data_IF_085368968627
#
_entry.id   IF_085368968627
#
_cell.length_a   1.000
_cell.length_b   1.000
_cell.length_c   1.000
_cell.angle_alpha   90.00
_cell.angle_beta   90.00
_cell.angle_gamma   90.00
#
_symmetry.space_group_name_H-M   'P 1'
#
loop_
_entity.id
_entity.type
_entity.pdbx_description
1 polymer ?
#
# COMPACT_ATOMS: atom_id res chain seq x y z
N UNK A 1 66.83 11.37 24.24
CA UNK A 1 66.77 12.14 22.81
C UNK A 1 65.85 11.02 21.76
N UNK A 2 64.69 11.56 22.15
CA UNK A 2 63.94 10.41 21.30
C UNK A 2 62.51 11.34 21.36
N UNK A 3 62.60 12.63 22.16
CA UNK A 3 61.70 13.55 22.16
C UNK A 3 61.52 14.57 20.99
N UNK A 4 62.64 14.58 20.26
CA UNK A 4 62.95 15.19 19.23
C UNK A 4 62.18 14.88 17.70
N UNK A 5 62.12 12.81 17.32
CA UNK A 5 61.57 12.28 15.87
C UNK A 5 59.88 12.71 15.89
N UNK A 6 59.72 13.19 16.81
CA UNK A 6 58.00 13.09 16.67
C UNK A 6 57.53 14.68 16.91
N UNK A 7 58.27 15.89 16.39
CA UNK A 7 57.95 16.84 15.91
C UNK A 7 57.25 17.06 14.94
N UNK A 8 58.16 16.40 13.54
CA UNK A 8 57.23 16.83 12.62
C UNK A 8 56.20 16.08 12.14
N UNK A 9 55.07 15.73 13.10
CA UNK A 9 53.68 15.64 12.78
C UNK A 9 52.84 16.91 13.41
N UNK A 10 52.92 17.82 14.37
CA UNK A 10 52.57 18.49 14.55
C UNK A 10 51.92 18.87 13.64
N UNK A 11 50.53 19.96 13.23
CA UNK A 11 49.86 20.32 12.45
C UNK A 11 50.51 21.83 12.40
N UNK A 12 51.12 22.55 11.62
CA UNK A 12 51.44 24.40 11.82
C UNK A 12 50.01 24.82 12.41
N UNK A 13 50.78 25.74 13.49
CA UNK A 13 49.72 26.55 14.47
C UNK A 13 49.26 27.65 13.43
N UNK A 14 47.99 27.65 12.89
CA UNK A 14 47.63 28.56 11.93
C UNK A 14 46.78 30.00 12.86
N UNK A 15 47.95 31.10 12.54
CA UNK A 15 47.69 32.27 13.12
C UNK A 15 45.61 32.63 12.98
N UNK A 16 45.46 32.85 14.36
CA UNK A 16 43.82 33.17 14.58
C UNK A 16 43.34 33.94 13.50
N UNK A 17 42.97 34.00 12.51
CA UNK A 17 41.82 34.81 11.62
C UNK A 17 40.46 34.65 12.43
N UNK A 18 39.77 35.78 12.78
CA UNK A 18 38.28 35.71 13.24
C UNK A 18 37.19 35.51 11.84
N UNK A 19 36.97 33.92 12.21
CA UNK A 19 36.11 33.62 11.43
C UNK A 19 34.61 34.28 11.60
N UNK A 20 34.36 35.03 11.06
CA UNK A 20 32.56 35.51 10.84
C UNK A 20 31.68 34.15 11.49
N UNK A 21 30.71 34.81 12.24
CA UNK A 21 30.00 34.05 13.27
C UNK A 21 29.28 33.11 11.90
N UNK A 22 29.00 31.76 12.04
CA UNK A 22 28.17 30.94 11.10
C UNK A 22 26.93 31.85 10.59
N UNK A 23 26.45 31.81 9.88
CA UNK A 23 25.08 32.26 9.65
C UNK A 23 23.84 31.34 10.46
N UNK A 24 23.81 32.33 11.42
CA UNK A 24 21.95 32.10 12.24
C UNK A 24 21.12 31.90 10.87
N UNK A 25 20.98 30.84 11.25
CA UNK A 25 19.99 30.33 10.76
C UNK A 25 19.03 30.10 11.71
N UNK A 26 18.71 30.97 12.23
CA UNK A 26 17.19 32.26 12.86
C UNK A 26 16.04 31.93 11.62
N UNK A 27 15.94 30.95 10.64
CA UNK A 27 14.48 30.93 9.97
C UNK A 27 13.49 30.05 11.43
N UNK A 28 12.90 31.00 11.73
CA UNK A 28 11.59 30.15 12.38
C UNK A 28 11.35 28.57 11.87
N UNK A 29 11.74 27.15 13.02
CA UNK A 29 11.46 26.11 12.91
C UNK A 29 9.66 26.24 12.18
N UNK A 30 9.45 26.79 11.19
CA UNK A 30 8.08 26.90 11.16
C UNK A 30 8.01 25.58 10.82
N UNK A 31 7.19 24.55 11.29
CA UNK A 31 6.78 23.24 10.82
C UNK A 31 5.60 23.69 9.81
N UNK A 32 6.12 24.18 8.53
CA UNK A 32 4.97 23.82 7.34
C UNK A 32 4.37 22.37 7.52
N UNK A 33 3.36 22.41 8.18
CA UNK A 33 2.39 21.58 8.10
C UNK A 33 1.85 21.96 6.97
N UNK A 34 2.63 20.77 5.62
CA UNK A 34 2.53 21.34 4.06
C UNK A 34 0.95 20.44 4.49
N UNK A 35 -0.02 20.89 3.64
CA UNK A 35 -1.23 20.72 3.38
C UNK A 35 -0.80 19.26 2.51
N UNK A 36 -1.11 18.17 2.62
CA UNK A 36 -0.56 17.12 1.72
C UNK A 36 -1.44 16.94 0.13
N UNK A 37 -2.63 17.95 0.05
CA UNK A 37 -3.38 18.42 -1.09
C UNK A 37 -2.99 19.10 -2.06
N UNK A 38 -1.96 19.68 -1.75
CA UNK A 38 -1.11 20.78 -2.36
C UNK A 38 -0.09 20.30 -2.27
N UNK A 39 0.54 19.31 -2.24
CA UNK A 39 1.93 17.89 -3.03
C UNK A 39 1.52 17.45 -3.93
N UNK A 40 2.37 17.47 -5.60
CA UNK A 40 2.06 16.19 -6.73
C UNK A 40 1.86 14.86 -6.33
N UNK A 41 0.35 14.29 -6.78
CA UNK A 41 0.42 12.83 -6.65
C UNK A 41 0.99 11.72 -6.83
N UNK A 42 1.65 10.49 -5.67
CA UNK A 42 2.18 9.41 -6.66
C UNK A 42 1.12 7.96 -7.06
N UNK A 43 1.19 8.07 -8.74
CA UNK A 43 0.30 7.99 -9.55
C UNK A 43 0.16 6.24 -9.97
N UNK A 44 -0.45 5.46 -9.46
CA UNK A 44 -1.09 4.03 -9.94
C UNK A 44 -1.95 3.84 -10.72
N UNK A 45 -1.87 3.28 -11.64
CA UNK A 45 -2.61 2.55 -13.10
C UNK A 45 -2.79 1.40 -12.72
N UNK A 46 -3.47 0.26 -12.43
CA UNK A 46 -3.56 -0.83 -13.13
C UNK A 46 -4.50 -1.08 -13.43
N UNK A 47 -4.84 -2.09 -14.87
CA UNK A 47 -5.57 -2.70 -15.58
C UNK A 47 -5.76 -3.99 -16.17
N UNK A 48 -6.93 -4.71 -16.18
CA UNK A 48 -6.77 -5.96 -16.64
C UNK A 48 -8.18 -5.96 -17.22
N UNK A 49 -7.96 -6.43 -18.38
CA UNK A 49 -8.65 -6.85 -19.48
C UNK A 49 -8.75 -8.24 -19.99
N UNK A 50 -9.52 -9.07 -20.04
CA UNK A 50 -9.64 -10.29 -20.82
C UNK A 50 -10.61 -10.18 -22.12
N UNK A 51 -10.02 -11.01 -23.14
CA UNK A 51 -10.68 -10.86 -24.06
C UNK A 51 -12.30 -12.01 -23.93
N UNK A 52 -13.51 -11.51 -24.73
CA UNK A 52 -14.22 -11.71 -24.77
C UNK A 52 -14.42 -13.91 -24.88
N UNK A 53 -13.62 -14.17 -25.56
CA UNK A 53 -13.69 -15.56 -25.77
C UNK A 53 -12.96 -16.54 -25.07
N UNK A 54 -12.17 -15.39 -23.61
CA UNK A 54 -11.21 -15.82 -22.53
C UNK A 54 -12.75 -16.52 -21.37
N UNK A 55 -12.53 -17.34 -20.31
CA UNK A 55 -13.15 -17.30 -19.26
C UNK A 55 -12.25 -17.40 -18.06
N UNK A 56 -12.65 -17.09 -16.67
CA UNK A 56 -11.98 -17.04 -15.87
C UNK A 56 -12.58 -18.17 -14.55
N UNK A 57 -12.18 -18.76 -13.89
CA UNK A 57 -12.40 -19.31 -12.65
C UNK A 57 -11.65 -18.59 -11.61
N UNK A 58 -12.78 -18.02 -10.43
CA UNK A 58 -12.51 -17.68 -9.11
C UNK A 58 -12.99 -18.79 -8.17
N UNK A 59 -12.03 -18.77 -7.05
CA UNK A 59 -12.13 -19.29 -5.74
C UNK A 59 -12.07 -19.27 -4.65
N UNK A 60 -12.88 -19.26 -3.70
CA UNK A 60 -13.32 -18.79 -1.94
C UNK A 60 -12.52 -17.67 -2.20
N UNK A 61 -11.11 -17.24 -1.76
CA UNK A 61 -10.50 -16.05 -1.34
C UNK A 61 -11.34 -14.68 -2.54
N UNK A 62 -10.96 -15.29 -3.79
CA UNK A 62 -10.99 -14.56 -4.87
C UNK A 62 -12.55 -13.74 -5.17
N UNK A 63 -13.27 -15.07 -4.93
CA UNK A 63 -15.42 -14.68 -4.78
C UNK A 63 -15.30 -14.00 -3.62
N UNK A 64 -14.58 -14.30 -2.34
CA UNK A 64 -14.56 -12.88 -1.07
C UNK A 64 -14.41 -11.93 -1.22
N UNK A 65 -12.94 -11.52 -2.28
CA UNK A 65 -12.54 -9.94 -2.68
C UNK A 65 -13.70 -9.16 -3.84
N UNK A 66 -14.32 -10.48 -4.68
CA UNK A 66 -15.74 -10.02 -5.06
C UNK A 66 -17.04 -9.15 -4.45
N UNK A 67 -17.14 -9.76 -3.52
CA UNK A 67 -17.79 -9.08 -2.83
C UNK A 67 -17.80 -8.12 -1.68
N UNK A 68 -16.59 -8.31 -0.99
CA UNK A 68 -15.90 -7.26 -0.68
C UNK A 68 -15.47 -5.79 -0.89
N UNK A 69 -15.63 -5.63 -2.71
CA UNK A 69 -15.47 -4.53 -3.12
C UNK A 69 -15.59 -3.05 -2.79
N UNK A 70 -17.30 -3.07 -2.50
CA UNK A 70 -17.79 -2.32 -1.65
C UNK A 70 -17.50 -2.20 -0.31
N UNK A 71 -16.68 -3.16 0.53
CA UNK A 71 -15.96 -2.56 2.31
C UNK A 71 -15.16 -2.27 1.85
N UNK A 72 -14.85 -1.03 2.94
CA UNK A 72 -14.11 -0.13 3.14
C UNK A 72 -12.40 -0.44 3.13
N UNK A 73 -12.52 -1.77 2.97
CA UNK A 73 -10.70 -2.40 3.31
C UNK A 73 -10.03 -1.33 2.03
N UNK A 74 -9.97 -1.14 1.11
CA UNK A 74 -9.34 -0.84 0.38
C UNK A 74 -9.16 0.87 0.39
N UNK A 75 -10.43 1.38 1.10
CA UNK A 75 -10.45 3.22 0.92
C UNK A 75 -9.81 3.78 1.25
N UNK A 76 -9.87 3.35 2.67
CA UNK A 76 -9.01 3.53 3.95
C UNK A 76 -7.87 3.43 4.21
N UNK A 77 -6.63 3.97 4.44
CA UNK A 77 -5.25 3.62 4.36
C UNK A 77 -4.54 3.95 5.28
N UNK A 78 -5.68 4.58 6.69
CA UNK A 78 -5.46 4.70 7.93
C UNK A 78 -5.37 3.88 8.69
N UNK A 79 -5.82 2.58 8.19
CA UNK A 79 -6.61 1.31 9.48
C UNK A 79 -4.84 0.52 9.40
N UNK A 80 -4.37 0.23 8.19
CA UNK A 80 -3.14 -0.26 7.31
C UNK A 80 -2.25 -0.09 8.44
N UNK A 81 -1.65 0.73 9.53
CA UNK A 81 -0.63 1.27 10.09
C UNK A 81 -0.97 0.82 11.54
N UNK A 82 -2.53 0.18 11.98
CA UNK A 82 -2.62 0.14 13.02
C UNK A 82 -3.31 -1.73 13.07
N UNK A 83 -2.90 -2.50 12.40
CA UNK A 83 -3.43 -3.92 12.52
C UNK A 83 -2.28 -4.74 12.66
N UNK A 84 -1.62 -5.45 12.82
CA UNK A 84 -0.25 -6.81 12.88
C UNK A 84 -0.67 -7.82 11.91
N UNK A 85 -2.00 -7.89 11.23
CA UNK A 85 -2.25 -9.12 10.41
C UNK A 85 -1.74 -8.61 8.90
N UNK A 86 -1.51 -7.38 8.33
CA UNK A 86 -1.20 -7.37 6.75
C UNK A 86 0.47 -7.09 7.24
N UNK A 87 1.26 -7.19 8.17
CA UNK A 87 2.70 -7.30 8.10
C UNK A 87 3.32 -8.37 7.53
N UNK A 88 2.58 -9.26 7.48
CA UNK A 88 2.89 -10.77 6.95
C UNK A 88 3.01 -11.17 5.28
N UNK A 89 2.67 -10.06 4.69
CA UNK A 89 2.12 -10.04 3.53
C UNK A 89 3.06 -9.09 2.20
N UNK A 90 3.64 -8.12 3.02
CA UNK A 90 3.97 -6.76 2.32
C UNK A 90 5.64 -6.65 3.03
N UNK A 91 6.74 -7.50 2.85
CA UNK A 91 8.24 -7.31 2.77
C UNK A 91 8.68 -8.89 2.56
N UNK A 92 8.65 -9.36 1.47
CA UNK A 92 9.85 -10.03 0.77
C UNK A 92 11.41 -8.94 0.22
N UNK A 93 11.68 -8.24 1.19
CA UNK A 93 12.91 -8.07 1.10
C UNK A 93 13.30 -7.74 2.15
N UNK A 94 14.18 -8.89 1.90
CA UNK A 94 15.32 -8.97 2.88
C UNK A 94 16.46 -8.04 3.10
N UNK A 95 16.17 -7.09 4.08
CA UNK A 95 17.77 -6.16 4.80
C UNK A 95 16.84 -6.45 6.07
N UNK A 96 17.22 -7.17 6.99
CA UNK A 96 16.25 -6.80 8.46
C UNK A 96 16.82 -6.12 9.04
N UNK A 97 16.56 -5.12 9.71
CA UNK A 97 16.87 -4.23 11.17
C UNK A 97 15.37 -4.41 11.89
N UNK A 98 15.96 -5.21 13.08
CA UNK A 98 14.48 -4.98 14.17
C UNK A 98 14.58 -3.81 14.85
N UNK A 99 13.76 -3.08 15.31
CA UNK A 99 14.00 -1.85 16.23
C UNK A 99 13.45 -3.07 17.40
N UNK A 100 14.48 -2.81 18.22
CA UNK A 100 14.03 -3.09 19.99
C UNK A 100 13.21 -2.08 20.67
N UNK A 101 12.98 -2.65 21.32
CA UNK A 101 11.66 -1.51 21.78
C UNK A 101 12.20 -0.28 22.43
N UNK A 102 11.89 0.95 22.18
CA UNK A 102 11.34 2.53 22.81
C UNK A 102 10.25 2.45 22.91
N UNK A 103 9.69 3.13 23.78
CA UNK A 103 8.24 4.01 24.28
C UNK A 103 7.91 4.56 22.83
N UNK A 104 6.19 3.71 23.38
CA UNK A 104 5.37 4.61 22.22
C UNK A 104 4.67 6.45 22.91
N UNK A 105 4.23 6.97 22.00
CA UNK A 105 4.10 8.17 22.47
C UNK A 105 4.64 9.69 22.65
N UNK A 106 5.56 10.06 21.71
CA UNK A 106 6.34 11.17 21.57
C UNK A 106 7.09 11.26 20.36
N UNK A 107 7.68 10.30 19.30
CA UNK A 107 8.25 10.47 18.38
C UNK A 107 7.71 11.17 16.76
N UNK A 108 8.17 12.34 17.16
CA UNK A 108 8.35 12.85 16.05
C UNK A 108 7.65 13.05 14.77
N UNK A 109 6.76 14.22 14.46
CA UNK A 109 6.47 14.52 13.28
C UNK A 109 7.64 15.02 12.38
N UNK A 110 8.95 15.35 12.91
CA UNK A 110 10.23 15.82 12.52
C UNK A 110 10.84 15.12 11.43
N UNK A 111 10.92 13.67 11.57
CA UNK A 111 11.20 12.45 10.89
C UNK A 111 10.57 11.85 9.65
N UNK A 112 9.21 12.06 9.57
CA UNK A 112 8.84 12.05 8.17
C UNK A 112 9.29 12.83 7.25
N UNK A 113 9.73 12.03 6.38
CA UNK A 113 10.04 12.61 5.17
C UNK A 113 9.05 13.44 3.75
N UNK A 114 9.28 14.62 3.59
CA UNK A 114 8.08 15.18 3.25
C UNK A 114 7.33 14.22 2.22
N UNK A 115 8.28 13.86 1.25
CA UNK A 115 7.39 12.52 0.00
C UNK A 115 6.20 11.86 0.63
N UNK A 116 6.59 11.36 1.88
CA UNK A 116 5.50 10.38 2.79
C UNK A 116 4.58 10.84 2.54
N UNK A 117 4.39 12.00 2.33
CA UNK A 117 2.71 13.19 3.13
C UNK A 117 2.24 13.36 1.30
N UNK A 118 3.08 12.88 0.02
CA UNK A 118 2.43 13.04 -0.96
C UNK A 118 1.03 12.00 -1.17
N UNK A 119 -0.31 12.88 -1.74
CA UNK A 119 -1.08 11.79 -1.94
C UNK A 119 -1.38 10.77 -2.70
N UNK A 120 -2.14 9.94 -2.84
CA UNK A 120 -2.20 8.78 -4.08
C UNK A 120 -3.15 9.20 -5.30
N UNK A 121 -2.76 8.93 -6.20
CA UNK A 121 -3.79 9.24 -7.54
C UNK A 121 -4.05 7.99 -8.13
N UNK A 122 -5.17 6.92 -7.54
CA UNK A 122 -5.09 5.43 -8.16
C UNK A 122 -5.92 5.58 -9.05
N UNK A 123 -5.92 4.74 -10.30
CA UNK A 123 -6.81 4.26 -11.54
C UNK A 123 -6.91 2.94 -11.37
N UNK A 124 -8.03 2.24 -11.29
CA UNK A 124 -8.36 0.53 -11.20
C UNK A 124 -8.84 0.40 -12.28
N UNK A 125 -8.64 -0.38 -13.56
CA UNK A 125 -9.89 -0.60 -14.59
C UNK A 125 -9.81 -2.18 -14.82
N UNK A 126 -11.16 -3.08 -14.62
CA UNK A 126 -10.91 -4.50 -14.95
C UNK A 126 -12.37 -4.54 -15.51
N UNK A 127 -11.62 -5.30 -16.32
CA UNK A 127 -12.81 -6.01 -18.06
C UNK A 127 -12.98 -7.27 -17.95
N UNK A 128 -13.87 -7.97 -16.96
CA UNK A 128 -14.04 -9.81 -16.92
C UNK A 128 -14.96 -10.43 -17.95
N UNK A 129 -15.08 -11.12 -18.79
CA UNK A 129 -16.22 -12.01 -19.74
C UNK A 129 -15.61 -12.93 -19.16
N UNK A 130 -17.15 -13.85 -18.74
CA UNK A 130 -17.68 -15.26 -18.89
C UNK A 130 -16.79 -15.90 -16.82
N UNK A 131 -16.92 -14.82 -16.07
CA UNK A 131 -16.89 -15.47 -14.74
C UNK A 131 -17.56 -16.57 -14.45
N UNK A 132 -16.45 -17.63 -14.17
CA UNK A 132 -17.06 -18.76 -13.05
C UNK A 132 -16.84 -19.02 -11.58
N UNK A 133 -17.58 -18.98 -10.53
CA UNK A 133 -16.90 -18.91 -9.44
C UNK A 133 -17.26 -20.14 -9.05
N UNK A 134 -16.33 -21.03 -8.02
CA UNK A 134 -16.78 -22.33 -7.57
C UNK A 134 -16.19 -22.50 -5.85
N UNK A 135 -17.12 -22.76 -5.34
CA UNK A 135 -16.80 -23.19 -3.80
C UNK A 135 -16.05 -24.43 -3.46
N UNK A 136 -14.70 -24.65 -3.52
CA UNK A 136 -14.22 -25.81 -2.74
C UNK A 136 -15.25 -26.57 -1.53
N UNK A 137 -15.37 -27.42 -1.88
CA UNK A 137 -16.29 -28.34 -0.50
C UNK A 137 -15.65 -29.86 -0.87
N UNK A 138 -15.15 -30.35 0.58
CA UNK A 138 -15.16 -31.70 0.75
C UNK A 138 -16.47 -32.28 -0.02
N UNK A 139 -15.71 -33.41 -1.53
CA UNK A 139 -17.17 -34.37 -2.04
C UNK A 139 -16.81 -35.40 -1.80
N UNK A 140 -17.53 -35.84 -1.21
CA UNK A 140 -17.82 -37.63 -0.81
C UNK A 140 -18.57 -38.30 -2.45
N UNK A 141 -18.63 -39.66 -2.27
CA UNK A 141 -19.21 -40.13 -3.53
C UNK A 141 -21.12 -39.73 -3.82
N UNK A 142 -21.86 -39.33 -2.53
CA UNK A 142 -22.65 -39.49 -2.46
C UNK A 142 -22.79 -37.89 -2.00
N UNK A 143 -22.07 -37.12 -2.30
CA UNK A 143 -22.05 -35.47 -1.80
C UNK A 143 -22.60 -34.65 -2.89
N UNK A 144 -23.66 -33.42 -2.51
CA UNK A 144 -24.54 -32.81 -3.51
C UNK A 144 -23.15 -31.90 -4.38
N UNK A 145 -23.49 -32.02 -5.52
CA UNK A 145 -22.55 -30.91 -6.65
C UNK A 145 -22.38 -29.64 -5.73
N UNK A 146 -21.13 -28.97 -5.57
CA UNK A 146 -20.50 -27.86 -5.39
C UNK A 146 -21.36 -26.25 -5.88
N UNK A 147 -21.57 -25.53 -4.77
CA UNK A 147 -22.26 -24.38 -5.28
C UNK A 147 -21.42 -23.81 -6.54
N UNK A 148 -21.94 -22.89 -7.42
CA UNK A 148 -20.98 -22.84 -8.47
C UNK A 148 -21.76 -21.55 -9.13
N UNK A 149 -21.05 -20.44 -9.75
CA UNK A 149 -21.77 -19.58 -10.18
C UNK A 149 -21.20 -18.74 -11.46
N UNK A 150 -21.88 -18.08 -12.13
CA UNK A 150 -21.45 -17.57 -13.36
C UNK A 150 -21.66 -16.34 -13.31
N UNK A 151 -20.88 -15.51 -13.91
CA UNK A 151 -21.37 -14.20 -14.10
C UNK A 151 -20.91 -13.47 -15.81
N UNK A 152 -21.70 -13.23 -16.58
CA UNK A 152 -21.35 -12.66 -18.08
C UNK A 152 -20.59 -11.67 -18.42
N UNK A 153 -20.46 -10.75 -17.49
CA UNK A 153 -19.44 -9.63 -17.21
C UNK A 153 -19.49 -9.53 -15.59
N UNK A 154 -18.09 -8.60 -15.87
CA UNK A 154 -17.61 -7.68 -14.62
C UNK A 154 -16.98 -6.51 -15.08
N UNK A 155 -17.26 -5.82 -15.05
CA UNK A 155 -16.89 -4.36 -15.14
C UNK A 155 -16.44 -3.66 -13.73
N UNK A 156 -15.32 -3.51 -13.43
CA UNK A 156 -15.10 -2.76 -12.31
C UNK A 156 -14.29 -1.28 -12.29
N UNK A 157 -14.21 0.36 -11.97
CA UNK A 157 -13.81 1.00 -12.15
C UNK A 157 -13.68 1.85 -10.82
N UNK A 158 -12.23 1.97 -10.53
CA UNK A 158 -11.75 3.13 -9.17
C UNK A 158 -11.07 3.81 -9.74
N UNK A 159 -11.61 5.28 -9.23
CA UNK A 159 -10.18 6.26 -9.09
C UNK A 159 -10.59 6.98 -7.59
N UNK A 160 -9.32 6.37 -6.81
CA UNK A 160 -9.10 7.21 -5.47
C UNK A 160 -7.96 8.13 -5.73
N UNK A 161 -8.63 9.37 -5.33
CA UNK A 161 -7.84 10.50 -5.53
C UNK A 161 -7.57 11.22 -3.76
N UNK A 162 -6.96 12.15 -3.73
CA UNK A 162 -6.64 12.24 -2.05
C UNK A 162 -8.01 12.93 -0.96
N UNK A 163 -9.09 13.43 -2.10
CA UNK A 163 -10.60 14.06 -1.41
C UNK A 163 -11.74 12.62 -1.61
N UNK A 164 -11.79 12.32 -2.58
CA UNK A 164 -12.89 11.47 -2.88
C UNK A 164 -12.04 10.03 -3.25
N UNK A 165 -13.03 9.07 -3.39
CA UNK A 165 -13.01 8.06 -3.89
C UNK A 165 -14.13 7.50 -4.85
N UNK A 166 -13.80 7.36 -5.91
CA UNK A 166 -15.04 7.06 -7.01
C UNK A 166 -15.03 5.89 -7.55
N UNK A 167 -16.20 4.90 -7.67
CA UNK A 167 -16.10 3.50 -7.68
C UNK A 167 -17.41 3.02 -8.73
N UNK A 168 -17.41 2.31 -9.37
CA UNK A 168 -18.21 1.73 -10.60
C UNK A 168 -18.65 0.26 -10.60
N UNK A 169 -19.30 -0.32 -10.51
CA UNK A 169 -19.01 -1.61 -10.47
C UNK A 169 -20.59 -2.05 -11.58
N UNK A 170 -20.14 -2.96 -12.58
CA UNK A 170 -20.87 -3.47 -13.49
C UNK A 170 -20.84 -5.13 -13.13
N UNK A 171 -22.24 -5.67 -13.21
CA UNK A 171 -22.49 -7.24 -12.69
C UNK A 171 -23.61 -7.76 -13.51
N UNK A 172 -23.10 -8.19 -14.81
CA UNK A 172 -24.34 -8.76 -15.96
C UNK A 172 -24.29 -10.34 -16.46
N UNK A 173 -25.19 -10.54 -16.53
CA UNK A 173 -26.29 -11.30 -15.64
C UNK A 173 -26.11 -12.76 -14.60
N UNK A 174 -26.03 -12.17 -13.49
CA UNK A 174 -25.41 -13.49 -12.34
C UNK A 174 -26.21 -14.43 -12.35
N UNK A 175 -25.81 -15.71 -12.58
CA UNK A 175 -26.60 -17.24 -12.25
C UNK A 175 -26.22 -17.79 -11.11
N UNK A 176 -26.54 -17.88 -10.28
CA UNK A 176 -25.92 -19.31 -8.99
C UNK A 176 -26.81 -20.27 -9.00
N UNK A 177 -25.72 -21.31 -9.25
CA UNK A 177 -26.42 -22.75 -9.00
C UNK A 177 -25.87 -23.39 -7.79
N UNK A 178 -26.95 -23.88 -6.97
CA UNK A 178 -27.01 -24.89 -6.13
C UNK A 178 -28.09 -25.75 -5.58
N UNK A 179 -26.95 -27.19 -5.81
CA UNK A 179 -28.33 -28.28 -5.55
C UNK A 179 -28.66 -28.43 -3.70
N UNK A 180 -29.59 -28.89 -4.04
CA UNK A 180 -30.35 -28.98 -2.60
C UNK A 180 -30.83 -30.10 -2.83
N UNK A 181 -29.93 -31.25 -1.83
CA UNK A 181 -30.25 -32.96 -1.24
C UNK A 181 -31.81 -32.54 -0.83
N UNK A 182 -32.93 -32.88 -1.02
CA UNK A 182 -33.97 -32.94 0.09
C UNK A 182 -34.45 -34.50 -0.33
#
# INVERSE_FOLDING_TARGET
MEDAMLSSLRPPEHPSVPHPPPPRSSAPNSRVTTDPSELPPDRLHVEIEMSPDSQIILYGPLLKALVSIKDDMYTDFEEAVSSPVLSSLSTSSTLGWSPLGLDDDRRDAATLHPLALRPWDITVLINLYKVHGRLPMHCGSDSPEAPSGFLEKLCFEMKKGYKETMLQLVLSPAHIFISDNY
#
